data_IF_357425541678
#
_entry.id   IF_357425541678
#
_cell.length_a   1.000
_cell.length_b   1.000
_cell.length_c   1.000
_cell.angle_alpha   90.00
_cell.angle_beta   90.00
_cell.angle_gamma   90.00
#
_symmetry.space_group_name_H-M   'P 1'
#
loop_
_entity.id
_entity.type
_entity.pdbx_description
1 polymer ?
#
# COMPACT_ATOMS: atom_id res chain seq x y z
N UNK A 1 -6.65 0.60 -17.15
CA UNK A 1 -7.04 1.20 -17.70
C UNK A 1 -5.70 2.01 -17.79
N UNK A 2 -4.79 1.82 -18.77
CA UNK A 2 -3.81 2.80 -19.21
C UNK A 2 -3.66 4.37 -19.40
N UNK A 3 -2.97 4.73 -18.90
CA UNK A 3 -3.08 6.25 -19.00
C UNK A 3 -1.51 6.76 -19.45
N UNK A 4 -0.88 8.08 -19.88
CA UNK A 4 0.08 8.69 -20.52
C UNK A 4 0.09 9.76 -19.35
N UNK A 5 1.33 10.28 -19.21
CA UNK A 5 1.33 11.41 -18.27
C UNK A 5 1.08 11.39 -16.86
N UNK A 6 0.87 12.54 -16.00
CA UNK A 6 0.52 12.97 -14.99
C UNK A 6 -1.18 13.16 -15.18
N UNK A 7 -1.84 12.17 -14.03
CA UNK A 7 -3.19 13.06 -13.92
C UNK A 7 -3.58 13.73 -12.61
N UNK A 8 -4.20 14.44 -12.39
CA UNK A 8 -4.98 14.54 -10.80
C UNK A 8 -6.21 13.54 -10.66
N UNK A 9 -5.49 13.31 -9.72
CA UNK A 9 -6.68 11.74 -9.04
C UNK A 9 -7.37 12.09 -8.00
N UNK A 10 -8.47 12.13 -7.35
CA UNK A 10 -9.00 11.66 -6.17
C UNK A 10 -8.76 10.86 -5.69
N UNK A 11 -7.55 11.19 -3.88
CA UNK A 11 -7.33 9.88 -3.08
C UNK A 11 -7.79 9.58 -2.85
N UNK A 12 -9.47 9.81 -2.29
CA UNK A 12 -9.98 8.35 -1.93
C UNK A 12 -10.84 7.11 -2.84
N UNK A 13 -10.46 7.71 -3.93
CA UNK A 13 -10.78 6.70 -5.50
C UNK A 13 -9.28 5.79 -5.32
N UNK A 14 -8.18 6.03 -4.84
CA UNK A 14 -7.17 5.06 -5.03
C UNK A 14 -7.55 3.72 -4.18
N UNK A 15 -7.17 2.60 -5.19
CA UNK A 15 -6.99 1.51 -4.16
C UNK A 15 -5.26 1.55 -3.28
N UNK A 16 -5.83 0.64 -2.65
CA UNK A 16 -4.90 0.14 -1.67
C UNK A 16 -3.66 -1.23 -1.85
N UNK A 17 -2.76 -1.36 -1.97
CA UNK A 17 -1.96 -2.53 -1.75
C UNK A 17 -1.00 -2.58 -0.79
N UNK A 18 -1.57 -2.22 0.66
CA UNK A 18 -0.45 -2.42 1.96
C UNK A 18 -1.67 -2.03 2.89
N UNK A 19 -1.40 -3.59 4.32
CA UNK A 19 -2.29 -2.94 5.29
C UNK A 19 -2.22 -2.47 6.24
N UNK A 20 -0.74 -2.09 6.73
CA UNK A 20 -0.23 -1.06 7.32
C UNK A 20 0.27 -0.07 7.36
N UNK A 21 0.68 1.31 8.13
CA UNK A 21 1.71 2.10 7.15
C UNK A 21 3.14 2.20 8.60
N UNK A 22 3.82 2.60 7.92
CA UNK A 22 5.23 2.84 9.02
C UNK A 22 5.16 4.27 9.99
N UNK A 23 5.46 4.20 10.99
CA UNK A 23 5.49 5.56 11.86
C UNK A 23 6.49 6.52 11.34
N UNK A 24 8.01 5.95 11.67
CA UNK A 24 8.95 6.83 10.77
C UNK A 24 9.07 6.95 9.62
N UNK A 25 8.25 6.48 8.32
CA UNK A 25 8.15 7.02 7.06
C UNK A 25 7.10 8.07 7.06
N UNK A 26 6.09 8.19 7.90
CA UNK A 26 5.03 8.89 7.95
C UNK A 26 5.63 10.22 8.55
N UNK A 27 6.92 10.09 9.92
CA UNK A 27 7.43 11.17 9.89
C UNK A 27 8.32 11.69 9.18
N UNK A 28 9.42 10.72 8.40
CA UNK A 28 10.38 11.41 7.13
C UNK A 28 9.51 12.12 6.60
N UNK A 29 7.63 11.61 5.90
CA UNK A 29 7.17 12.14 4.66
C UNK A 29 6.68 13.61 5.72
N UNK A 30 6.03 13.42 7.05
CA UNK A 30 5.99 14.36 7.19
C UNK A 30 6.71 16.36 7.37
N UNK A 31 8.05 15.68 7.58
CA UNK A 31 9.01 16.71 7.77
C UNK A 31 9.40 17.54 6.70
N UNK A 32 8.77 17.01 5.27
CA UNK A 32 9.12 17.75 4.57
C UNK A 32 8.06 17.99 3.40
N UNK A 33 6.67 17.46 4.11
CA UNK A 33 5.52 17.40 2.91
C UNK A 33 4.72 18.98 3.36
N UNK A 34 4.60 19.78 2.14
CA UNK A 34 4.13 20.97 2.22
C UNK A 34 2.76 20.63 1.18
N UNK A 35 1.57 20.41 1.56
CA UNK A 35 0.14 20.52 0.38
C UNK A 35 0.41 21.92 -0.38
N UNK A 36 1.00 22.83 0.03
CA UNK A 36 1.10 23.71 -0.80
C UNK A 36 1.70 23.67 -2.69
N UNK A 37 2.38 22.56 -2.35
CA UNK A 37 3.70 22.19 -2.73
C UNK A 37 3.67 21.17 -3.46
N UNK A 38 2.65 20.39 -3.60
CA UNK A 38 1.97 19.00 -3.72
C UNK A 38 2.04 18.64 -5.60
N UNK A 39 1.68 19.83 -5.65
CA UNK A 39 1.90 19.98 -7.78
C UNK A 39 3.65 19.22 -8.25
N UNK A 40 4.45 20.08 -7.47
CA UNK A 40 5.95 20.26 -7.71
C UNK A 40 6.84 18.70 -7.32
N UNK A 41 5.99 17.73 -6.05
CA UNK A 41 6.17 16.92 -6.14
C UNK A 41 6.60 15.34 -7.23
N UNK A 42 7.34 14.42 -7.17
CA UNK A 42 7.02 13.28 -8.16
C UNK A 42 5.58 12.53 -7.87
N UNK A 43 5.09 12.08 -8.70
CA UNK A 43 3.45 11.88 -8.75
C UNK A 43 3.99 10.16 -8.56
N UNK A 44 2.32 9.99 -7.92
CA UNK A 44 2.25 9.19 -7.46
C UNK A 44 2.11 7.70 -8.15
N UNK A 45 3.21 7.09 -8.10
CA UNK A 45 3.07 5.74 -9.05
C UNK A 45 1.50 4.36 -8.79
N UNK A 46 -0.01 4.52 -10.19
CA UNK A 46 -0.61 3.71 -9.82
C UNK A 46 -0.54 2.62 -11.26
N UNK A 47 -1.25 1.39 -10.69
CA UNK A 47 -1.96 0.54 -11.81
C UNK A 47 -3.22 0.19 -11.40
N UNK A 48 -3.34 -0.48 -12.66
CA UNK A 48 -4.70 -1.21 -12.41
C UNK A 48 -5.14 -2.53 -12.89
N UNK A 49 -5.28 -3.55 -11.99
CA UNK A 49 -4.62 -5.14 -12.09
C UNK A 49 -6.00 -5.50 -12.40
N UNK A 50 -6.79 -5.09 -13.48
CA UNK A 50 -7.73 -5.69 -14.01
C UNK A 50 -9.39 -5.33 -13.20
N UNK A 51 -9.74 -4.38 -12.65
CA UNK A 51 -10.83 -4.44 -11.39
C UNK A 51 -11.54 -3.18 -11.86
N UNK A 52 -10.42 -2.28 -13.00
CA UNK A 52 -11.12 -0.94 -12.85
C UNK A 52 -10.77 0.20 -12.41
N UNK A 53 -10.19 0.02 -10.98
CA UNK A 53 -9.58 0.33 -10.39
C UNK A 53 -8.05 1.09 -10.31
N UNK A 54 -7.57 2.33 -10.24
CA UNK A 54 -6.03 2.45 -9.42
C UNK A 54 -5.91 2.39 -8.12
N UNK A 55 -4.86 1.64 -8.15
CA UNK A 55 -4.59 1.04 -7.18
C UNK A 55 -2.95 1.79 -6.83
N UNK A 56 -2.58 2.19 -5.87
CA UNK A 56 -1.14 2.52 -5.37
C UNK A 56 -0.64 1.58 -5.72
N UNK A 57 0.84 1.61 -5.89
CA UNK A 57 1.89 1.02 -6.39
C UNK A 57 3.02 1.04 -5.06
N UNK A 58 3.14 2.11 -4.99
CA UNK A 58 4.09 2.78 -3.55
C UNK A 58 3.66 4.08 -3.41
N UNK A 59 4.13 4.70 -2.30
CA UNK A 59 3.47 6.08 -1.78
C UNK A 59 2.47 5.81 -1.13
N UNK A 60 2.52 5.15 -0.38
CA UNK A 60 0.83 4.93 0.96
C UNK A 60 1.33 6.02 1.62
N UNK A 61 2.28 6.25 2.37
CA UNK A 61 2.60 7.06 2.87
C UNK A 61 2.31 8.54 2.45
N UNK A 62 2.93 8.95 1.59
CA UNK A 62 2.79 10.42 0.99
C UNK A 62 1.00 10.96 0.76
N UNK A 63 0.71 9.17 0.23
CA UNK A 63 -0.70 9.90 -0.23
C UNK A 63 -1.85 9.61 1.01
N UNK A 64 -1.26 9.12 2.25
CA UNK A 64 -1.70 9.24 3.47
C UNK A 64 -1.59 10.45 4.06
N UNK A 65 -0.13 11.13 3.95
CA UNK A 65 0.12 12.64 4.80
C UNK A 65 -0.50 13.58 3.82
N UNK A 66 -0.88 13.22 2.86
CA UNK A 66 -1.75 14.36 1.81
C UNK A 66 -3.25 14.32 1.99
N UNK A 67 -4.12 13.27 2.25
CA UNK A 67 -4.98 13.22 2.82
C UNK A 67 -5.47 13.70 3.97
N UNK A 68 -4.75 13.55 4.71
CA UNK A 68 -4.89 13.68 6.20
C UNK A 68 -4.39 15.61 6.75
N UNK A 69 -3.44 15.87 5.67
CA UNK A 69 -3.27 17.27 5.30
C UNK A 69 -4.91 18.05 4.81
N UNK A 70 -5.99 17.46 4.53
CA UNK A 70 -7.37 17.73 3.64
C UNK A 70 -7.30 18.08 2.06
N UNK A 71 -6.11 17.51 1.55
CA UNK A 71 -5.80 17.55 0.27
C UNK A 71 -7.09 16.50 -0.31
N UNK A 72 -8.00 16.93 -1.47
CA UNK A 72 -8.89 15.41 -2.27
C UNK A 72 -8.08 15.35 -3.43
N UNK A 73 -7.12 15.64 -3.88
CA UNK A 73 -6.71 14.93 -5.26
C UNK A 73 -4.87 15.38 -5.09
N UNK A 74 -4.91 14.28 -5.64
CA UNK A 74 -2.84 14.15 -5.50
C UNK A 74 -2.36 13.55 -6.91
N UNK A 75 -1.71 14.21 -7.86
CA UNK A 75 -0.47 13.79 -8.99
C UNK A 75 -0.34 12.25 -8.84
N UNK A 76 -0.96 11.75 -9.91
CA UNK A 76 -0.62 9.99 -10.30
C UNK A 76 -0.02 9.86 -11.77
N UNK A 77 0.96 8.73 -11.96
CA UNK A 77 1.54 8.45 -12.98
C UNK A 77 0.81 7.02 -12.93
N UNK A 78 0.69 6.34 -14.66
CA UNK A 78 0.66 4.94 -14.72
C UNK A 78 1.49 4.16 -14.59
N UNK A 79 2.16 2.89 -13.56
CA UNK A 79 2.89 2.11 -13.57
C UNK A 79 3.33 1.14 -14.72
N UNK A 80 4.16 1.49 -15.07
CA UNK A 80 4.77 0.26 -15.87
C UNK A 80 6.07 -0.39 -15.69
N UNK A 81 6.65 -0.78 -13.99
CA UNK A 81 7.84 -0.97 -13.76
C UNK A 81 7.28 -2.73 -14.22
N UNK A 82 8.80 -3.79 -14.46
CA UNK A 82 8.00 -5.12 -14.83
C UNK A 82 7.78 -5.41 -13.31
N UNK A 83 8.25 -5.26 -12.38
CA UNK A 83 7.87 -5.62 -10.98
C UNK A 83 6.45 -5.71 -10.87
N UNK A 84 5.70 -4.44 -11.04
CA UNK A 84 4.43 -4.72 -11.15
C UNK A 84 3.61 -5.22 -12.03
N UNK A 85 4.01 -5.29 -13.45
CA UNK A 85 3.25 -5.62 -14.40
C UNK A 85 3.28 -6.84 -14.64
N UNK A 86 4.45 -8.21 -14.45
CA UNK A 86 4.82 -9.29 -14.42
C UNK A 86 5.14 -10.16 -13.19
N UNK A 87 4.68 -11.56 -13.70
CA UNK A 87 5.74 -12.18 -12.29
C UNK A 87 6.68 -12.11 -12.17
N UNK A 88 7.27 -12.45 -10.99
CA UNK A 88 6.31 -12.70 -9.79
C UNK A 88 5.79 -11.65 -8.90
N UNK A 89 6.50 -10.22 -9.44
CA UNK A 89 5.90 -8.84 -8.36
C UNK A 89 4.25 -8.77 -8.59
N UNK A 90 3.74 -8.93 -10.16
CA UNK A 90 2.84 -8.80 -10.16
C UNK A 90 1.87 -9.91 -9.54
N UNK A 91 1.92 -10.95 -8.42
CA UNK A 91 1.51 -12.13 -8.32
C UNK A 91 1.40 -11.70 -6.71
N UNK A 92 2.28 -11.12 -6.22
CA UNK A 92 2.56 -10.20 -4.69
C UNK A 92 1.41 -9.01 -4.86
N UNK A 93 1.40 -8.12 -5.60
CA UNK A 93 0.24 -7.14 -5.84
C UNK A 93 -0.72 -8.06 -5.47
N UNK A 94 -1.39 -8.63 -6.37
CA UNK A 94 -2.46 -9.54 -6.27
C UNK A 94 -2.82 -10.18 -4.59
N UNK A 95 -1.68 -10.69 -4.36
CA UNK A 95 -2.02 -11.41 -2.91
C UNK A 95 -2.44 -9.86 -1.60
N UNK A 96 -1.52 -8.45 -2.16
CA UNK A 96 -1.88 -7.61 -0.86
C UNK A 96 -3.20 -7.19 -1.45
N UNK A 97 -3.81 -7.07 -2.30
CA UNK A 97 -5.18 -6.52 -2.93
C UNK A 97 -6.24 -7.13 -2.05
N UNK A 98 -6.11 -8.82 -2.19
CA UNK A 98 -6.85 -9.65 -1.63
C UNK A 98 -6.76 -9.59 -0.18
N UNK A 99 -5.82 -9.09 0.58
CA UNK A 99 -5.50 -8.93 1.62
C UNK A 99 -6.42 -7.36 2.60
N UNK A 100 -5.83 -6.72 1.40
CA UNK A 100 -6.82 -5.12 1.04
C UNK A 100 -8.08 -5.48 1.28
N UNK A 101 -9.18 -6.51 0.25
CA UNK A 101 -10.19 -6.84 0.09
C UNK A 101 -10.84 -7.57 1.71
N UNK A 102 -10.06 -8.78 1.98
CA UNK A 102 -10.31 -9.47 3.33
C UNK A 102 -10.69 -8.37 4.43
N UNK A 103 -9.56 -7.48 4.81
CA UNK A 103 -9.42 -6.34 5.62
C UNK A 103 -10.42 -5.17 5.40
N UNK A 104 -11.35 -5.38 4.69
CA UNK A 104 -11.88 -4.29 4.01
C UNK A 104 -12.00 -3.24 4.23
N UNK A 105 -10.55 -2.75 3.88
CA UNK A 105 -9.54 -1.72 3.28
C UNK A 105 -9.75 -1.07 2.09
N UNK A 106 -9.99 -0.31 1.69
CA UNK A 106 -10.59 0.06 0.54
C UNK A 106 -9.48 1.63 0.25
N UNK A 107 -9.38 2.39 0.75
CA UNK A 107 -8.95 3.70 0.58
C UNK A 107 -8.27 3.99 1.67
N UNK A 108 -6.94 5.17 1.27
CA UNK A 108 -6.11 5.43 2.13
C UNK A 108 -6.31 6.15 3.24
N UNK A 109 -7.93 6.13 3.74
CA UNK A 109 -8.32 6.81 5.19
C UNK A 109 -8.21 5.32 6.20
N UNK A 110 -8.68 4.25 5.74
CA UNK A 110 -8.62 3.19 6.46
C UNK A 110 -7.61 2.69 7.17
N UNK A 111 -6.35 3.11 6.32
CA UNK A 111 -5.17 3.04 7.20
C UNK A 111 -4.70 4.16 8.46
N UNK A 112 -6.04 5.33 8.42
CA UNK A 112 -5.50 5.71 10.01
C UNK A 112 -5.57 4.74 11.45
N UNK A 113 -6.33 4.07 12.04
CA UNK A 113 -5.92 3.35 12.76
C UNK A 113 -4.49 1.97 12.65
N UNK A 114 -3.80 1.73 11.54
CA UNK A 114 -3.07 0.81 11.11
C UNK A 114 -1.82 1.32 10.92
N UNK A 115 -0.96 2.18 11.84
CA UNK A 115 0.14 2.54 12.16
C UNK A 115 0.92 1.82 13.46
N UNK A 116 1.92 1.06 12.46
CA UNK A 116 2.75 0.23 13.42
C UNK A 116 4.13 1.59 13.54
N UNK A 117 4.84 0.44 14.82
CA UNK A 117 6.34 1.15 15.11
C UNK A 117 6.96 0.68 14.06
N UNK A 118 8.62 0.99 13.46
CA UNK A 118 9.28 0.76 12.75
C UNK A 118 9.71 -0.78 13.03
N UNK A 119 9.75 -1.00 14.06
CA UNK A 119 9.99 -2.50 14.60
C UNK A 119 8.97 -3.42 14.22
N UNK A 120 7.66 -2.94 14.00
CA UNK A 120 6.49 -3.63 14.18
C UNK A 120 6.00 -3.50 12.60
N UNK A 121 6.56 -2.80 11.80
CA UNK A 121 6.40 -2.63 10.38
C UNK A 121 7.11 -3.39 9.52
N UNK A 122 8.10 -3.69 10.52
CA UNK A 122 9.25 -4.22 9.52
C UNK A 122 8.68 -5.80 10.08
N UNK A 123 9.00 -7.05 9.29
CA UNK A 123 8.68 -8.17 9.18
C UNK A 123 10.51 -8.52 10.06
N UNK A 124 10.42 -9.55 11.26
CA UNK A 124 10.91 -9.76 11.58
C UNK A 124 13.13 -9.87 10.55
N UNK A 125 13.88 -9.19 11.55
CA UNK A 125 15.17 -9.26 11.00
C UNK A 125 15.22 -10.82 10.32
N UNK A 126 14.48 -11.99 10.77
CA UNK A 126 14.41 -13.21 10.52
C UNK A 126 13.39 -13.41 9.55
N UNK A 127 13.58 -13.37 8.13
CA UNK A 127 12.32 -13.67 7.23
C UNK A 127 12.33 -15.09 7.51
N UNK A 128 12.78 -16.31 8.35
CA UNK A 128 12.64 -17.53 8.80
C UNK A 128 10.64 -17.56 9.23
N UNK A 129 10.20 -16.65 9.46
CA UNK A 129 9.01 -16.54 10.58
C UNK A 129 8.18 -15.31 10.13
N UNK A 130 6.95 -15.96 9.22
CA UNK A 130 5.93 -14.74 8.99
C UNK A 130 4.38 -15.60 9.42
N UNK A 131 3.58 -14.48 9.64
CA UNK A 131 1.81 -14.63 10.16
C UNK A 131 1.39 -14.56 8.66
N UNK A 132 0.49 -15.80 8.59
CA UNK A 132 -0.35 -15.65 7.39
C UNK A 132 -2.07 -16.05 8.27
N UNK A 133 -2.85 -15.83 7.27
CA UNK A 133 -4.52 -16.13 7.95
C UNK A 133 -5.12 -16.30 6.42
N UNK A 134 -5.88 -17.98 6.98
CA UNK A 134 -6.57 -18.63 5.74
C UNK A 134 -8.27 -18.12 5.66
N UNK A 135 -8.39 -18.75 4.81
CA UNK A 135 -9.87 -17.96 4.04
C UNK A 135 -10.50 -17.99 5.00
N UNK A 136 -10.39 -19.01 6.15
CA UNK A 136 -11.77 -18.84 7.45
C UNK A 136 -11.25 -18.39 8.64
N UNK A 137 -10.26 -17.50 8.67
CA UNK A 137 -9.74 -16.79 9.65
C UNK A 137 -8.55 -17.69 10.37
N UNK A 138 -8.03 -18.67 10.06
CA UNK A 138 -7.30 -19.35 10.79
C UNK A 138 -6.17 -18.63 10.90
N UNK A 139 -5.11 -18.21 11.94
CA UNK A 139 -3.66 -17.80 11.77
C UNK A 139 -2.62 -18.80 12.16
N UNK A 140 -1.73 -18.90 10.80
CA UNK A 140 -0.61 -20.02 10.41
C UNK A 140 0.42 -18.99 10.73
N UNK A 141 1.78 -19.51 11.53
CA UNK A 141 3.33 -19.34 11.37
C UNK A 141 3.61 -19.90 10.23
N UNK A 142 4.29 -18.99 9.28
CA UNK A 142 5.23 -20.08 8.48
C UNK A 142 6.17 -19.86 8.80
N UNK A 143 7.28 -20.98 9.09
CA UNK A 143 8.65 -21.15 10.09
C UNK A 143 9.30 -22.14 9.07
N UNK A 144 11.06 -21.58 8.60
CA UNK A 144 12.01 -22.21 8.27
C UNK A 144 11.20 -23.78 7.18
N UNK A 145 10.08 -22.92 6.56
CA UNK A 145 9.78 -23.86 5.04
C UNK A 145 8.49 -24.40 5.76
N UNK A 146 8.21 -24.75 6.73
CA UNK A 146 6.95 -25.24 7.55
C UNK A 146 5.77 -24.29 8.11
N UNK A 147 4.05 -24.62 6.98
CA UNK A 147 3.63 -23.66 8.16
C UNK A 147 2.54 -23.88 9.20
N UNK A 148 2.33 -23.66 10.23
CA UNK A 148 1.93 -24.23 11.44
C UNK A 148 0.75 -23.42 12.13
N UNK A 149 -0.45 -23.78 12.39
CA UNK A 149 -1.50 -23.48 12.02
C UNK A 149 -1.17 -22.62 14.12
N UNK A 150 -1.32 -21.73 14.11
CA UNK A 150 -1.65 -21.20 15.52
C UNK A 150 -3.26 -21.47 16.22
N UNK A 151 -3.01 -21.32 17.84
CA UNK A 151 -4.16 -21.72 18.01
C UNK A 151 -4.68 -20.68 18.96
#
# INVERSE_FOLDING_TARGET
MEFEGILEYPILELGLSQIYLDEDKLRAVKEWFDPKQVCTYEPLPVHDFGDGRYTLTDGHSRSYVAWAAGLTHIPVIYDRDAIVCEPPGSLMYRFDLEWCRWLHLKMISDLQGRILSHEQYGAADDLSEFYLEDVNGCLFCYKDGVLFPEV
#
